data_IF_503525551366
#
_entry.id   IF_503525551366
#
_cell.length_a   1.000
_cell.length_b   1.000
_cell.length_c   1.000
_cell.angle_alpha   90.00
_cell.angle_beta   90.00
_cell.angle_gamma   90.00
#
_symmetry.space_group_name_H-M   'P 1'
#
loop_
_entity.id
_entity.type
_entity.pdbx_description
1 polymer ?
#
# COMPACT_ATOMS: atom_id res chain seq x y z
N UNK A 1 -60.69 21.80 -43.84
CA UNK A 1 -61.56 22.91 -43.22
C UNK A 1 -61.85 21.78 -42.07
N UNK A 2 -61.39 22.44 -40.72
CA UNK A 2 -61.68 21.21 -39.58
C UNK A 2 -63.13 21.27 -39.42
N UNK A 3 -63.50 20.31 -39.31
CA UNK A 3 -65.12 20.27 -39.00
C UNK A 3 -65.29 19.34 -38.26
N UNK A 4 -66.64 18.60 -37.66
CA UNK A 4 -66.88 17.73 -36.85
C UNK A 4 -67.13 16.03 -37.62
N UNK A 5 -66.58 16.28 -38.91
CA UNK A 5 -66.38 15.20 -39.95
C UNK A 5 -64.94 14.77 -40.25
N UNK A 6 -63.83 16.00 -40.35
CA UNK A 6 -62.16 15.89 -40.32
C UNK A 6 -61.91 14.71 -39.05
N UNK A 7 -61.68 13.71 -39.53
CA UNK A 7 -60.72 12.11 -38.35
C UNK A 7 -59.79 12.82 -38.79
N UNK A 8 -58.53 13.86 -39.00
CA UNK A 8 -57.34 14.47 -39.23
C UNK A 8 -57.62 15.91 -39.37
N UNK A 9 -57.21 16.35 -38.29
CA UNK A 9 -57.69 17.80 -38.00
C UNK A 9 -56.79 19.01 -38.65
N UNK A 10 -55.03 18.61 -38.34
CA UNK A 10 -53.93 19.49 -38.38
C UNK A 10 -53.58 18.70 -40.03
N UNK A 11 -53.71 17.72 -40.37
CA UNK A 11 -53.90 17.14 -41.71
C UNK A 11 -52.39 16.59 -42.31
N UNK A 12 -51.92 15.94 -41.27
CA UNK A 12 -50.70 15.34 -40.95
C UNK A 12 -50.24 13.68 -41.52
N UNK A 13 -51.60 13.27 -41.71
CA UNK A 13 -51.88 11.68 -41.94
C UNK A 13 -52.13 10.84 -40.68
N UNK A 14 -52.23 11.16 -39.52
CA UNK A 14 -52.46 10.88 -38.13
C UNK A 14 -54.03 11.18 -38.28
N UNK A 15 -54.36 9.87 -37.06
CA UNK A 15 -55.93 10.48 -37.18
C UNK A 15 -56.02 11.30 -35.45
N UNK A 16 -57.38 12.19 -35.69
CA UNK A 16 -57.38 12.95 -33.57
C UNK A 16 -58.02 11.52 -33.09
N UNK A 17 -58.49 10.62 -33.72
CA UNK A 17 -58.25 9.27 -32.03
C UNK A 17 -57.19 8.63 -31.89
N UNK A 18 -56.04 8.94 -32.31
CA UNK A 18 -54.73 8.33 -31.94
C UNK A 18 -53.99 9.85 -31.18
N UNK A 19 -54.09 10.94 -31.63
CA UNK A 19 -53.53 12.04 -31.22
C UNK A 19 -54.26 12.55 -30.03
N UNK A 20 -55.71 12.49 -29.46
CA UNK A 20 -56.25 12.70 -28.69
C UNK A 20 -55.90 11.91 -27.54
N UNK A 21 -55.17 11.22 -27.30
CA UNK A 21 -54.63 10.53 -26.07
C UNK A 21 -55.53 9.64 -25.61
N UNK A 22 -55.43 9.27 -23.93
CA UNK A 22 -55.97 8.53 -23.47
C UNK A 22 -57.39 8.21 -23.96
N UNK A 23 -58.38 7.75 -24.05
CA UNK A 23 -59.84 7.96 -24.46
C UNK A 23 -60.63 8.30 -23.29
N UNK A 24 -60.64 7.68 -22.12
CA UNK A 24 -60.72 7.98 -20.85
C UNK A 24 -61.23 9.50 -20.48
N UNK A 25 -59.95 10.22 -20.75
CA UNK A 25 -59.69 11.38 -20.49
C UNK A 25 -61.02 12.67 -21.22
N UNK A 26 -61.40 12.98 -20.17
CA UNK A 26 -62.50 14.46 -20.97
C UNK A 26 -61.49 15.89 -21.43
N UNK A 27 -60.42 15.54 -20.94
CA UNK A 27 -59.67 16.84 -22.11
C UNK A 27 -59.08 15.92 -23.23
N UNK A 28 -58.84 16.77 -24.12
CA UNK A 28 -57.45 16.26 -25.06
C UNK A 28 -56.27 16.32 -24.84
N UNK A 29 -55.16 15.38 -25.47
CA UNK A 29 -54.13 15.23 -24.81
C UNK A 29 -53.41 17.07 -25.23
N UNK A 30 -52.45 17.66 -24.58
CA UNK A 30 -51.23 18.80 -25.05
C UNK A 30 -50.30 18.50 -24.04
N UNK A 31 -49.27 17.99 -25.06
CA UNK A 31 -48.20 17.14 -24.45
C UNK A 31 -46.88 18.11 -24.33
N UNK A 32 -46.92 19.14 -25.16
CA UNK A 32 -46.27 20.33 -25.36
C UNK A 32 -46.41 21.70 -24.00
N UNK A 33 -47.74 21.25 -24.10
CA UNK A 33 -48.03 22.40 -23.13
C UNK A 33 -47.96 23.75 -23.88
N UNK A 34 -48.35 23.78 -24.67
CA UNK A 34 -48.28 25.38 -25.18
C UNK A 34 -49.59 25.49 -25.81
N UNK A 35 -50.59 25.09 -25.65
CA UNK A 35 -52.31 25.09 -25.54
C UNK A 35 -52.90 24.99 -26.88
N UNK A 36 -52.22 24.53 -27.94
CA UNK A 36 -52.64 23.74 -28.95
C UNK A 36 -52.86 22.64 -28.27
N UNK A 37 -53.81 21.23 -28.66
CA UNK A 37 -53.91 20.21 -28.85
C UNK A 37 -53.31 19.34 -29.74
N UNK A 38 -53.11 18.10 -29.12
CA UNK A 38 -51.59 17.18 -30.24
C UNK A 38 -52.82 17.02 -31.59
N UNK A 39 -53.93 17.07 -31.51
CA UNK A 39 -55.04 16.55 -32.88
C UNK A 39 -55.05 17.76 -33.51
N UNK A 40 -54.63 19.11 -33.22
CA UNK A 40 -54.11 20.40 -33.69
C UNK A 40 -52.78 20.74 -34.08
N UNK A 41 -52.13 19.73 -33.68
CA UNK A 41 -50.15 20.21 -33.42
C UNK A 41 -49.85 19.82 -34.99
N UNK A 42 -48.91 19.85 -35.17
CA UNK A 42 -47.59 19.23 -36.14
C UNK A 42 -46.70 18.72 -35.36
N UNK A 43 -46.40 18.53 -34.37
CA UNK A 43 -44.82 18.50 -33.35
C UNK A 43 -45.62 18.56 -32.12
N UNK A 44 -45.82 17.48 -31.52
CA UNK A 44 -46.87 17.53 -30.61
C UNK A 44 -46.38 17.95 -29.02
N UNK A 45 -45.30 17.06 -28.97
CA UNK A 45 -44.19 16.68 -28.04
C UNK A 45 -43.35 18.42 -28.05
N UNK A 46 -43.09 18.91 -29.20
CA UNK A 46 -42.67 20.27 -29.65
C UNK A 46 -41.05 20.27 -29.45
N UNK A 47 -40.32 18.88 -29.83
CA UNK A 47 -39.37 18.71 -29.65
C UNK A 47 -38.45 19.27 -30.98
N UNK A 48 -39.45 19.48 -32.14
CA UNK A 48 -38.94 20.21 -33.59
C UNK A 48 -38.40 19.08 -34.85
N UNK A 49 -39.46 18.17 -34.17
CA UNK A 49 -39.51 16.70 -35.45
C UNK A 49 -41.23 16.44 -35.38
N UNK A 50 -41.74 16.59 -36.77
CA UNK A 50 -42.68 16.64 -36.90
C UNK A 50 -43.17 15.17 -36.85
N UNK A 51 -44.79 14.89 -36.16
CA UNK A 51 -45.30 14.29 -35.82
C UNK A 51 -45.69 12.83 -36.54
N UNK A 52 -46.17 13.28 -37.97
CA UNK A 52 -46.11 12.34 -39.02
C UNK A 52 -44.57 11.48 -39.41
N UNK A 53 -43.63 12.40 -38.82
CA UNK A 53 -42.12 11.42 -39.09
C UNK A 53 -41.42 10.56 -37.98
N UNK A 54 -42.03 10.58 -36.75
CA UNK A 54 -42.17 10.00 -35.48
C UNK A 54 -43.07 8.67 -35.48
N UNK A 55 -43.96 9.11 -36.38
CA UNK A 55 -45.32 8.16 -36.50
C UNK A 55 -45.37 6.77 -35.71
N UNK A 56 -46.07 5.89 -35.38
CA UNK A 56 -46.19 4.89 -34.71
C UNK A 56 -44.85 3.85 -33.97
N UNK A 57 -43.54 5.14 -33.63
CA UNK A 57 -42.87 4.55 -32.44
C UNK A 57 -43.08 4.71 -31.34
N UNK A 58 -42.95 4.15 -29.97
CA UNK A 58 -43.19 3.55 -29.04
C UNK A 58 -41.41 3.31 -28.08
N UNK A 59 -40.88 3.77 -28.15
CA UNK A 59 -38.93 3.49 -27.73
C UNK A 59 -38.97 2.82 -26.80
N UNK A 60 -39.60 3.12 -25.59
CA UNK A 60 -39.50 2.99 -24.39
C UNK A 60 -40.42 1.91 -23.77
N UNK A 61 -41.21 1.61 -25.09
CA UNK A 61 -42.77 0.60 -24.45
C UNK A 61 -43.28 1.12 -23.79
N UNK A 62 -43.39 2.72 -22.64
CA UNK A 62 -44.50 2.94 -21.67
C UNK A 62 -46.02 2.93 -22.07
N UNK A 63 -46.36 3.33 -23.93
CA UNK A 63 -47.31 3.02 -24.05
C UNK A 63 -48.04 4.96 -24.81
N UNK A 64 -47.01 5.73 -24.78
CA UNK A 64 -46.89 6.78 -25.06
C UNK A 64 -46.17 6.76 -26.38
N UNK A 65 -46.55 7.13 -27.53
CA UNK A 65 -46.22 7.29 -28.54
C UNK A 65 -45.06 8.38 -28.93
N UNK A 66 -43.85 7.89 -29.42
CA UNK A 66 -42.77 8.83 -29.50
C UNK A 66 -43.45 10.68 -30.02
N UNK A 67 -44.52 11.07 -30.42
CA UNK A 67 -44.54 12.01 -31.40
C UNK A 67 -45.38 12.65 -30.16
N UNK A 68 -45.67 12.42 -28.95
CA UNK A 68 -46.17 12.61 -27.93
C UNK A 68 -45.65 12.42 -26.51
N UNK A 69 -44.84 12.08 -26.61
CA UNK A 69 -43.65 11.46 -25.49
C UNK A 69 -42.61 12.71 -25.54
N UNK A 70 -41.82 13.01 -24.37
CA UNK A 70 -40.87 13.94 -24.21
C UNK A 70 -39.38 13.54 -23.58
N UNK A 71 -39.43 12.29 -23.53
CA UNK A 71 -38.69 11.39 -23.30
C UNK A 71 -38.62 9.74 -23.90
N UNK A 72 -38.19 9.90 -24.94
CA UNK A 72 -38.83 8.62 -26.24
C UNK A 72 -37.90 7.23 -25.37
N UNK A 73 -36.60 7.30 -25.28
CA UNK A 73 -35.83 6.05 -24.34
C UNK A 73 -36.14 5.45 -23.39
N UNK A 74 -36.50 6.46 -22.17
CA UNK A 74 -37.12 6.31 -21.38
C UNK A 74 -36.00 6.48 -20.17
N UNK A 75 -35.05 7.32 -20.31
CA UNK A 75 -33.72 6.77 -19.86
C UNK A 75 -34.12 8.07 -18.36
N UNK A 76 -34.96 9.18 -18.45
CA UNK A 76 -35.29 10.15 -17.62
C UNK A 76 -34.36 11.62 -18.12
N UNK A 77 -34.02 11.58 -19.46
CA UNK A 77 -33.43 12.83 -20.13
C UNK A 77 -33.91 13.24 -20.91
N UNK A 78 -34.59 14.50 -21.62
CA UNK A 78 -35.70 14.65 -21.94
C UNK A 78 -34.67 15.18 -23.61
N UNK A 79 -35.62 15.10 -24.77
CA UNK A 79 -35.86 14.76 -25.82
C UNK A 79 -34.79 15.97 -26.35
N UNK A 80 -35.42 16.96 -25.70
CA UNK A 80 -34.97 18.44 -25.85
C UNK A 80 -34.10 18.83 -25.44
N UNK A 81 -32.96 17.94 -25.27
CA UNK A 81 -31.59 18.26 -24.46
C UNK A 81 -30.71 17.34 -25.26
N UNK A 82 -31.20 16.34 -25.77
CA UNK A 82 -30.34 15.16 -26.40
C UNK A 82 -30.54 15.05 -27.92
N UNK A 83 -31.51 15.86 -28.55
CA UNK A 83 -31.72 16.52 -29.68
C UNK A 83 -30.93 17.16 -30.61
N UNK A 84 -30.58 18.22 -29.77
CA UNK A 84 -29.44 19.08 -30.07
C UNK A 84 -30.18 20.21 -30.27
N UNK A 85 -29.03 21.35 -31.14
CA UNK A 85 -29.53 22.67 -31.71
C UNK A 85 -30.31 22.89 -33.36
N UNK A 86 -29.95 21.10 -34.10
CA UNK A 86 -30.67 21.00 -35.25
C UNK A 86 -31.39 19.85 -34.99
N UNK A 87 -32.79 20.03 -35.21
CA UNK A 87 -33.75 18.73 -35.26
C UNK A 87 -33.37 17.96 -36.51
N UNK A 88 -33.21 18.81 -37.74
CA UNK A 88 -32.64 18.07 -38.87
C UNK A 88 -31.68 17.18 -39.21
N UNK A 89 -30.91 17.19 -37.77
CA UNK A 89 -29.63 16.32 -37.72
C UNK A 89 -29.20 16.48 -36.04
N UNK A 90 -30.36 15.81 -35.58
CA UNK A 90 -29.88 15.49 -34.41
C UNK A 90 -28.86 14.31 -33.78
N UNK A 91 -27.97 14.83 -33.32
CA UNK A 91 -27.24 13.91 -32.28
C UNK A 91 -26.87 12.53 -32.18
N UNK A 92 -26.13 12.09 -32.53
CA UNK A 92 -25.71 10.71 -32.61
C UNK A 92 -24.17 10.15 -32.30
N UNK A 93 -24.24 10.49 -31.37
CA UNK A 93 -22.64 10.31 -30.49
C UNK A 93 -21.83 9.27 -30.95
N UNK A 94 -22.31 8.14 -30.79
CA UNK A 94 -21.31 7.07 -31.01
C UNK A 94 -21.24 6.57 -31.98
N UNK A 95 -22.30 7.25 -33.10
CA UNK A 95 -22.31 6.89 -34.78
C UNK A 95 -22.96 6.13 -35.32
N UNK A 96 -23.74 4.85 -34.30
CA UNK A 96 -24.13 3.62 -34.77
C UNK A 96 -25.18 4.11 -35.65
N UNK A 97 -25.75 5.28 -36.02
CA UNK A 97 -26.89 5.48 -36.47
C UNK A 97 -28.57 5.59 -35.89
N UNK A 98 -28.47 5.36 -34.75
CA UNK A 98 -29.88 5.02 -33.83
C UNK A 98 -29.22 6.85 -33.20
N UNK A 99 -30.21 8.19 -33.42
CA UNK A 99 -29.83 9.02 -32.69
C UNK A 99 -29.97 9.11 -30.96
N UNK A 100 -29.38 10.42 -30.64
CA UNK A 100 -29.26 10.39 -29.04
C UNK A 100 -30.38 10.32 -28.08
N UNK A 101 -31.44 11.10 -28.44
CA UNK A 101 -32.55 11.06 -27.86
C UNK A 101 -33.46 10.06 -28.20
N UNK A 102 -33.05 8.57 -29.38
CA UNK A 102 -33.90 7.26 -28.88
C UNK A 102 -32.80 6.06 -28.88
N UNK A 103 -31.74 6.63 -28.10
CA UNK A 103 -30.70 5.86 -27.43
C UNK A 103 -30.12 5.64 -26.09
N UNK A 104 -30.86 4.60 -25.12
CA UNK A 104 -30.91 4.46 -23.77
C UNK A 104 -28.93 4.58 -23.10
N UNK A 105 -28.32 4.42 -24.13
CA UNK A 105 -26.25 4.47 -23.93
C UNK A 105 -25.93 5.18 -25.31
N UNK A 106 -25.80 6.75 -25.10
CA UNK A 106 -25.81 7.62 -26.16
C UNK A 106 -24.26 7.80 -26.58
N UNK A 107 -23.13 7.13 -26.00
CA UNK A 107 -21.60 7.07 -25.88
C UNK A 107 -21.25 5.04 -26.51
N UNK A 108 -22.04 4.52 -26.19
CA UNK A 108 -22.14 3.09 -26.70
C UNK A 108 -20.95 2.47 -25.22
N UNK A 109 -20.88 2.88 -24.19
CA UNK A 109 -19.52 2.55 -23.40
C UNK A 109 -20.38 1.53 -22.14
N UNK A 110 -21.77 0.91 -22.65
CA UNK A 110 -22.11 -0.03 -21.87
C UNK A 110 -23.00 0.60 -19.99
N UNK A 111 -22.66 1.70 -19.84
CA UNK A 111 -23.40 2.43 -19.09
C UNK A 111 -24.65 2.95 -19.68
N UNK A 112 -26.09 3.36 -18.76
CA UNK A 112 -27.00 3.91 -19.66
C UNK A 112 -26.69 5.33 -19.24
N UNK A 113 -27.55 6.71 -20.50
CA UNK A 113 -27.53 7.74 -19.95
C UNK A 113 -28.25 7.99 -18.89
N UNK A 114 -29.48 7.09 -18.32
CA UNK A 114 -30.44 7.08 -17.02
C UNK A 114 -28.86 7.45 -15.68
N UNK A 115 -28.04 6.80 -16.05
CA UNK A 115 -27.29 6.54 -14.46
C UNK A 115 -26.15 7.79 -14.80
N UNK A 116 -25.74 8.28 -15.56
CA UNK A 116 -24.80 9.07 -16.49
C UNK A 116 -25.32 10.96 -16.27
N UNK A 117 -26.83 10.68 -16.80
CA UNK A 117 -27.59 11.84 -16.52
C UNK A 117 -26.51 13.35 -17.40
N UNK A 118 -27.06 14.04 -17.14
CA UNK A 118 -26.14 15.76 -17.54
C UNK A 118 -24.51 16.01 -16.59
N UNK A 119 -24.64 15.19 -15.73
CA UNK A 119 -23.40 15.30 -15.13
C UNK A 119 -22.10 15.16 -16.04
N UNK A 120 -20.99 15.60 -15.19
CA UNK A 120 -19.92 16.20 -16.14
C UNK A 120 -18.81 16.34 -15.23
N UNK A 121 -18.67 15.03 -14.89
CA UNK A 121 -17.42 14.64 -13.50
C UNK A 121 -16.09 15.04 -13.69
N UNK A 122 -15.38 15.40 -14.55
CA UNK A 122 -13.89 15.67 -14.61
C UNK A 122 -13.97 16.95 -15.38
N UNK A 123 -14.75 17.71 -15.30
CA UNK A 123 -15.18 19.16 -15.83
C UNK A 123 -15.09 19.73 -17.44
N UNK A 124 -14.78 18.76 -18.15
CA UNK A 124 -13.86 19.25 -19.23
C UNK A 124 -14.54 19.50 -20.42
N UNK A 125 -16.24 19.51 -20.01
CA UNK A 125 -17.19 20.11 -20.77
C UNK A 125 -18.16 18.77 -21.61
N UNK A 126 -17.78 17.68 -21.48
CA UNK A 126 -18.37 16.81 -22.27
C UNK A 126 -19.18 15.95 -21.02
N UNK A 127 -20.12 16.23 -20.73
CA UNK A 127 -21.69 15.20 -20.09
C UNK A 127 -20.93 14.24 -19.84
N UNK A 128 -21.44 13.32 -18.68
CA UNK A 128 -20.67 11.93 -18.35
C UNK A 128 -21.31 11.21 -19.96
N UNK A 129 -22.87 11.15 -20.31
CA UNK A 129 -22.99 10.13 -21.26
C UNK A 129 -22.79 10.03 -22.62
N UNK A 130 -21.64 11.21 -23.09
CA UNK A 130 -20.85 11.26 -23.77
C UNK A 130 -19.41 11.64 -23.68
N UNK A 131 -18.77 10.83 -22.68
CA UNK A 131 -17.29 10.85 -22.27
C UNK A 131 -17.04 9.33 -21.67
N UNK A 132 -15.97 8.66 -22.53
CA UNK A 132 -15.31 7.29 -22.45
C UNK A 132 -14.72 6.83 -21.34
N UNK A 133 -14.19 8.22 -20.42
CA UNK A 133 -13.51 8.25 -19.34
C UNK A 133 -13.96 9.55 -18.42
N UNK A 134 -15.30 9.25 -17.51
CA UNK A 134 -15.70 10.25 -17.30
C UNK A 134 -15.17 10.54 -15.62
N UNK A 135 -13.98 10.39 -15.39
CA UNK A 135 -13.18 10.74 -14.39
C UNK A 135 -11.80 11.29 -14.41
N UNK A 136 -11.25 10.74 -16.09
CA UNK A 136 -9.77 10.98 -16.57
C UNK A 136 -8.94 10.48 -15.74
N UNK A 137 -9.01 9.54 -15.03
CA UNK A 137 -8.29 8.44 -14.66
C UNK A 137 -7.20 7.29 -15.49
N UNK A 138 -7.87 7.14 -16.60
CA UNK A 138 -7.51 6.60 -18.24
C UNK A 138 -7.62 5.08 -17.99
N UNK A 139 -8.49 4.76 -17.07
CA UNK A 139 -9.33 3.72 -17.14
C UNK A 139 -10.66 3.77 -17.95
N UNK A 140 -11.33 3.31 -19.04
CA UNK A 140 -12.90 3.79 -19.26
C UNK A 140 -13.79 3.14 -18.81
N UNK A 141 -14.89 3.98 -18.74
CA UNK A 141 -16.51 3.96 -18.08
C UNK A 141 -16.77 2.11 -18.81
N UNK A 142 -16.85 1.99 -19.82
CA UNK A 142 -16.62 0.58 -20.23
C UNK A 142 -16.11 -0.96 -19.57
N UNK A 143 -14.97 -0.32 -19.07
CA UNK A 143 -13.97 -1.20 -17.91
C UNK A 143 -14.43 -1.64 -16.49
N UNK A 144 -15.08 -0.28 -16.27
CA UNK A 144 -16.01 0.39 -14.67
C UNK A 144 -17.09 0.18 -15.04
N UNK A 145 -18.12 -0.16 -15.85
CA UNK A 145 -19.57 -0.91 -16.23
C UNK A 145 -19.87 -2.03 -15.13
N UNK A 146 -18.67 -2.84 -15.14
CA UNK A 146 -18.38 -3.82 -14.15
C UNK A 146 -19.56 -5.03 -15.64
N UNK A 147 -20.50 -4.94 -16.28
CA UNK A 147 -21.30 -5.17 -17.10
C UNK A 147 -21.67 -4.80 -18.16
N UNK A 148 -22.70 -5.74 -18.74
CA UNK A 148 -23.17 -4.75 -19.92
C UNK A 148 -24.71 -4.67 -20.15
N UNK A 149 -25.21 -4.98 -18.90
CA UNK A 149 -26.74 -4.52 -18.83
C UNK A 149 -27.53 -3.69 -18.19
N UNK A 150 -27.74 -2.39 -19.34
CA UNK A 150 -28.37 -0.96 -18.82
C UNK A 150 -28.87 -1.11 -17.74
N UNK A 151 -30.07 -2.09 -17.32
CA UNK A 151 -30.80 -2.14 -16.47
C UNK A 151 -30.22 -2.66 -14.73
N UNK A 152 -29.04 -2.79 -14.90
CA UNK A 152 -28.03 -2.44 -13.80
C UNK A 152 -27.38 -1.70 -13.97
N UNK A 153 -27.09 -1.44 -12.23
CA UNK A 153 -26.12 -0.30 -11.86
C UNK A 153 -24.33 -0.44 -12.28
N UNK A 154 -24.08 0.56 -12.41
CA UNK A 154 -22.30 0.48 -12.53
C UNK A 154 -21.81 -0.12 -11.28
N UNK A 155 -20.34 -0.52 -11.05
CA UNK A 155 -20.24 -0.63 -10.17
C UNK A 155 -19.63 -0.11 -9.14
N UNK A 156 -19.65 -0.29 -8.26
CA UNK A 156 -19.21 0.43 -6.94
C UNK A 156 -18.36 -0.33 -5.71
N UNK A 157 -16.65 -0.19 -6.07
CA UNK A 157 -16.34 -0.99 -5.75
C UNK A 157 -16.07 -0.84 -3.67
N UNK A 158 -16.22 0.60 -3.24
CA UNK A 158 -15.97 1.04 -2.27
C UNK A 158 -16.69 0.79 -1.32
N UNK A 159 -18.06 1.08 -2.15
CA UNK A 159 -19.49 1.12 -0.89
C UNK A 159 -19.83 2.52 -0.79
N UNK A 160 -18.59 3.19 -1.59
CA UNK A 160 -19.46 4.56 -0.71
C UNK A 160 -20.66 5.35 -1.27
N UNK A 161 -21.47 5.05 -2.80
CA UNK A 161 -22.27 5.64 -3.42
C UNK A 161 -21.55 6.18 -4.93
N UNK A 162 -20.50 6.45 -5.08
CA UNK A 162 -20.17 7.40 -6.03
C UNK A 162 -19.45 5.71 -7.13
N UNK A 163 -19.78 5.49 -8.10
CA UNK A 163 -19.74 4.21 -9.20
C UNK A 163 -18.10 4.79 -9.52
N UNK A 164 -17.83 3.03 -9.81
CA UNK A 164 -16.19 3.35 -10.67
C UNK A 164 -15.79 4.53 -11.30
N UNK A 165 -16.58 4.38 -12.36
CA UNK A 165 -16.42 5.24 -13.91
C UNK A 165 -16.27 6.91 -13.41
N UNK A 166 -16.61 7.18 -12.19
CA UNK A 166 -16.89 8.90 -11.69
C UNK A 166 -15.90 8.85 -10.41
N UNK A 167 -14.92 7.26 -10.19
CA UNK A 167 -14.69 7.64 -8.73
C UNK A 167 -12.97 7.37 -9.25
N UNK A 168 -12.13 8.59 -9.25
CA UNK A 168 -10.57 8.66 -9.59
C UNK A 168 -10.12 7.52 -8.34
N UNK A 169 -10.76 6.73 -7.28
CA UNK A 169 -9.88 6.28 -6.50
C UNK A 169 -10.91 4.97 -6.18
N UNK A 170 -11.45 4.10 -6.99
CA UNK A 170 -12.54 3.00 -7.11
C UNK A 170 -12.39 2.29 -5.57
N UNK A 171 -11.23 2.05 -5.11
CA UNK A 171 -11.25 1.30 -4.02
C UNK A 171 -10.91 1.49 -2.79
N UNK A 172 -10.75 3.17 -3.08
CA UNK A 172 -10.22 4.09 -1.53
C UNK A 172 -9.23 3.81 -0.59
N UNK A 173 -8.32 3.08 -1.62
CA UNK A 173 -7.09 2.09 -0.73
C UNK A 173 -5.96 3.61 -0.31
N UNK A 174 -6.28 4.97 -0.92
CA UNK A 174 -5.50 6.20 -0.84
C UNK A 174 -4.58 6.04 -2.01
N UNK A 175 -4.45 5.05 -3.02
CA UNK A 175 -3.80 5.34 -4.34
C UNK A 175 -4.93 5.40 -5.50
N UNK A 176 -5.11 6.67 -6.11
CA UNK A 176 -5.83 6.73 -7.08
C UNK A 176 -5.74 5.36 -8.30
N UNK A 177 -6.69 5.67 -9.18
CA UNK A 177 -6.75 4.24 -10.18
C UNK A 177 -5.76 4.45 -11.71
N UNK A 178 -5.57 5.73 -11.69
CA UNK A 178 -4.20 6.39 -12.85
C UNK A 178 -2.99 5.56 -12.11
N UNK A 179 -2.91 6.09 -10.55
CA UNK A 179 -1.66 5.84 -10.20
C UNK A 179 -1.14 4.15 -9.89
N UNK A 180 -1.99 3.44 -9.69
CA UNK A 180 -2.66 2.20 -10.09
C UNK A 180 -2.08 1.34 -11.24
N UNK A 181 -3.06 2.24 -12.39
CA UNK A 181 -2.93 2.03 -13.72
C UNK A 181 -1.42 1.91 -14.09
N UNK A 182 -0.71 2.91 -13.74
CA UNK A 182 0.65 3.09 -14.31
C UNK A 182 1.84 2.47 -13.55
N UNK A 183 1.13 1.75 -11.86
CA UNK A 183 2.23 1.12 -11.20
C UNK A 183 1.94 -0.46 -11.83
N UNK A 184 0.76 -0.84 -12.15
CA UNK A 184 0.58 -2.18 -11.89
C UNK A 184 -0.27 -2.77 -11.28
N UNK A 185 -0.26 -2.14 -10.30
CA UNK A 185 -1.62 -2.43 -9.34
C UNK A 185 -2.94 -2.62 -9.44
N UNK A 186 -3.90 -3.30 -8.89
CA UNK A 186 -5.01 -3.26 -9.18
C UNK A 186 -6.10 -2.30 -8.77
N UNK A 187 -6.71 -1.49 -9.64
CA UNK A 187 -7.68 -0.40 -9.16
C UNK A 187 -8.85 -0.29 -8.31
N UNK A 188 -9.24 -2.03 -8.50
CA UNK A 188 -10.16 -2.68 -7.92
C UNK A 188 -10.12 -2.80 -6.44
N UNK A 189 -8.73 -3.07 -5.83
CA UNK A 189 -8.27 -3.99 -4.72
C UNK A 189 -7.49 -3.37 -3.89
N UNK A 190 -7.40 -3.05 -2.87
CA UNK A 190 -6.38 -2.21 -1.89
C UNK A 190 -5.35 -3.35 -1.60
N UNK A 191 -5.14 -4.39 -1.85
CA UNK A 191 -4.17 -5.13 -1.46
C UNK A 191 -4.24 -6.48 -2.75
N UNK A 192 -3.24 -6.08 -3.93
CA UNK A 192 -3.25 -6.54 -5.35
C UNK A 192 -2.68 -7.61 -4.94
N UNK A 193 -1.73 -7.91 -4.45
CA UNK A 193 -0.99 -9.51 -4.12
C UNK A 193 -1.75 -10.13 -2.97
N UNK A 194 -2.78 -9.61 -2.33
CA UNK A 194 -3.38 -10.34 -1.16
C UNK A 194 -2.56 -11.17 0.05
N UNK A 195 -1.75 -10.13 0.12
CA UNK A 195 -0.44 -10.94 1.46
C UNK A 195 -1.24 -10.41 2.61
N UNK A 196 -1.68 -8.97 3.07
CA UNK A 196 -2.55 -8.21 3.75
C UNK A 196 -1.83 -6.92 4.06
N UNK A 197 -0.54 -6.39 3.44
CA UNK A 197 -0.04 -4.82 2.96
C UNK A 197 -1.12 -4.46 2.15
N UNK A 198 -1.86 -3.30 2.13
CA UNK A 198 -2.50 -2.41 1.05
C UNK A 198 -1.13 -1.85 -0.13
N UNK A 199 -1.74 -1.75 -1.12
CA UNK A 199 -0.66 -1.42 -2.12
C UNK A 199 -0.05 0.29 -1.62
N UNK A 200 -0.84 1.04 -0.92
CA UNK A 200 -0.90 2.56 -0.19
C UNK A 200 0.98 1.97 0.60
N UNK A 201 0.50 0.94 1.47
CA UNK A 201 1.12 0.94 2.62
C UNK A 201 2.95 0.44 2.07
N UNK A 202 2.76 -0.53 1.01
CA UNK A 202 3.53 -1.15 0.49
C UNK A 202 4.73 -0.26 -0.61
N UNK A 203 3.88 0.25 -1.33
CA UNK A 203 4.32 1.62 -2.21
C UNK A 203 4.77 2.93 -0.79
N UNK A 204 4.04 2.89 0.08
CA UNK A 204 4.90 3.88 1.14
C UNK A 204 6.17 3.16 1.75
N UNK A 205 6.08 1.74 1.94
CA UNK A 205 7.31 1.13 2.46
C UNK A 205 8.53 1.03 1.39
N UNK A 206 8.17 1.09 0.54
CA UNK A 206 9.11 0.47 -0.85
C UNK A 206 9.38 -0.93 -1.41
N UNK A 207 8.13 -1.33 -0.96
CA UNK A 207 8.02 -2.63 -1.30
C UNK A 207 7.17 -2.93 -2.49
N UNK A 208 6.92 -4.00 -2.95
CA UNK A 208 6.69 -4.50 -4.59
C UNK A 208 5.05 -4.75 -4.24
N UNK A 209 4.15 -3.89 -4.12
CA UNK A 209 2.61 -4.61 -3.93
C UNK A 209 2.26 -5.82 -5.11
N UNK A 210 3.08 -5.75 -5.94
CA UNK A 210 2.71 -6.91 -6.47
C UNK A 210 3.22 -8.52 -6.48
N UNK A 211 4.14 -8.47 -5.24
CA UNK A 211 4.73 -9.05 -4.83
C UNK A 211 4.90 -10.18 -3.35
N UNK A 212 3.82 -10.44 -3.04
CA UNK A 212 3.71 -11.21 -1.46
C UNK A 212 4.67 -11.66 -0.60
N UNK A 213 5.67 -12.04 -1.27
CA UNK A 213 7.04 -12.51 -1.28
C UNK A 213 7.54 -10.94 -0.09
N UNK A 214 7.22 -9.78 -0.65
CA UNK A 214 7.82 -8.14 -0.34
C UNK A 214 7.28 -7.11 0.78
N UNK A 215 6.75 -8.26 1.45
CA UNK A 215 5.86 -7.26 2.98
C UNK A 215 6.58 -6.57 3.86
N UNK A 216 6.28 -5.44 3.86
CA UNK A 216 6.97 -4.47 4.99
C UNK A 216 6.41 -4.93 6.19
N UNK A 217 5.33 -5.84 6.51
CA UNK A 217 4.97 -6.64 8.24
C UNK A 217 5.94 -7.01 8.15
N UNK A 218 6.53 -8.74 7.07
CA UNK A 218 7.08 -9.52 7.31
C UNK A 218 8.32 -9.11 7.46
N UNK A 219 8.77 -8.09 6.59
CA UNK A 219 10.31 -7.49 7.07
C UNK A 219 10.42 -7.06 8.09
N UNK A 220 9.79 -6.40 9.70
CA UNK A 220 9.64 -5.88 10.70
C UNK A 220 9.58 -4.89 10.35
N UNK A 221 8.79 -4.00 9.63
CA UNK A 221 8.99 -2.87 9.50
C UNK A 221 7.52 -2.58 10.12
N UNK A 222 7.60 -1.25 10.87
CA UNK A 222 6.23 -1.01 11.46
C UNK A 222 5.55 0.65 11.07
N UNK A 223 4.59 -0.41 10.01
CA UNK A 223 3.61 0.64 9.29
C UNK A 223 2.18 0.74 10.43
N UNK A 224 1.82 1.84 10.23
CA UNK A 224 -0.08 2.60 10.70
C UNK A 224 -0.19 3.46 9.60
N UNK A 225 -1.32 3.08 9.05
CA UNK A 225 -2.20 3.89 7.85
C UNK A 225 -3.06 4.56 9.30
N UNK A 226 -3.50 5.55 9.35
CA UNK A 226 -4.64 6.69 9.69
C UNK A 226 -5.19 7.08 9.07
N UNK A 227 -6.35 6.60 8.81
CA UNK A 227 -7.35 6.86 7.76
C UNK A 227 -8.01 8.70 8.53
N UNK A 228 -8.47 9.14 7.87
CA UNK A 228 -8.83 10.69 8.38
C UNK A 228 -10.64 10.10 8.98
N UNK A 229 -10.32 10.31 10.62
CA UNK A 229 -11.00 10.74 11.24
C UNK A 229 -11.99 9.21 12.21
N UNK A 230 -10.95 8.32 11.74
CA UNK A 230 -10.55 6.78 12.09
C UNK A 230 -9.38 6.28 13.28
N UNK A 231 -9.54 4.86 13.10
CA UNK A 231 -8.55 4.74 14.35
C UNK A 231 -7.69 3.97 13.58
N UNK A 232 -6.44 4.55 13.65
CA UNK A 232 -5.04 3.79 13.23
C UNK A 232 -5.04 1.92 12.55
N UNK A 233 -4.67 1.68 11.50
CA UNK A 233 -4.75 0.34 11.53
C UNK A 233 -3.72 -0.33 10.90
N UNK A 234 -2.54 -0.98 12.27
CA UNK A 234 -3.28 -1.67 13.25
C UNK A 234 -3.25 -0.76 14.74
N UNK A 235 -4.41 -0.27 15.59
CA UNK A 235 -4.73 0.40 16.72
C UNK A 235 -3.10 0.53 17.79
N UNK A 236 -1.99 -0.95 18.13
CA UNK A 236 -0.81 -0.63 18.22
C UNK A 236 -0.13 -1.69 17.30
N UNK A 237 1.53 -1.32 17.24
CA UNK A 237 1.90 -2.49 17.29
C UNK A 237 3.39 -2.57 18.65
N UNK A 238 3.94 -3.71 19.01
CA UNK A 238 5.05 -3.54 20.14
C UNK A 238 6.47 -3.92 19.75
N UNK A 239 7.00 -2.46 19.91
CA UNK A 239 8.51 -2.88 19.63
C UNK A 239 9.27 -3.58 20.55
N UNK A 240 9.29 -4.57 20.12
CA UNK A 240 10.27 -5.49 21.69
C UNK A 240 11.83 -5.05 20.95
N UNK A 241 12.16 -4.39 22.44
CA UNK A 241 13.56 -4.17 22.84
C UNK A 241 14.11 -5.58 24.07
N UNK A 242 15.04 -6.32 23.38
CA UNK A 242 15.40 -6.73 24.19
C UNK A 242 17.09 -6.13 24.55
N UNK A 243 17.72 -6.18 25.95
CA UNK A 243 18.96 -5.31 26.23
C UNK A 243 19.64 -6.77 25.92
N UNK A 244 19.91 -7.54 25.67
CA UNK A 244 20.77 -8.94 25.47
C UNK A 244 21.76 -8.67 24.50
N UNK A 245 23.61 -8.99 25.55
CA UNK A 245 24.05 -8.16 24.80
C UNK A 245 24.79 -9.32 24.14
N UNK A 246 24.94 -8.83 22.30
CA UNK A 246 24.93 -9.35 21.41
C UNK A 246 26.73 -9.51 21.09
N UNK A 247 27.44 -9.14 21.68
CA UNK A 247 28.72 -9.06 21.51
C UNK A 247 29.81 -8.67 22.59
N UNK A 248 30.57 -9.75 22.91
CA UNK A 248 31.30 -9.24 24.35
C UNK A 248 32.98 -9.84 23.98
N UNK A 249 33.38 -9.13 24.33
CA UNK A 249 35.40 -9.43 24.96
C UNK A 249 35.42 -9.73 25.82
N UNK A 250 35.76 -11.06 26.58
CA UNK A 250 35.93 -11.10 27.88
C UNK A 250 37.86 -11.85 27.87
N UNK A 251 38.26 -11.27 29.06
CA UNK A 251 39.59 -11.30 28.86
C UNK A 251 40.02 -12.06 30.25
N UNK A 252 40.48 -13.31 30.53
CA UNK A 252 40.91 -14.13 31.55
C UNK A 252 42.59 -13.42 31.94
N UNK A 253 42.49 -12.76 33.05
CA UNK A 253 43.58 -11.86 33.92
C UNK A 253 44.23 -12.68 35.06
N UNK A 254 44.79 -12.94 35.37
CA UNK A 254 45.24 -14.84 36.62
C UNK A 254 46.53 -13.88 36.91
N UNK A 255 46.44 -13.91 38.64
CA UNK A 255 47.53 -14.23 39.84
C UNK A 255 48.36 -15.64 39.21
N UNK A 256 49.50 -16.00 39.22
CA UNK A 256 49.66 -17.43 39.15
C UNK A 256 50.79 -17.13 40.01
N UNK A 257 50.93 -16.45 41.12
CA UNK A 257 52.31 -16.87 41.91
C UNK A 257 52.01 -17.30 42.86
N UNK A 258 53.15 -18.15 44.30
CA UNK A 258 52.34 -19.37 44.61
C UNK A 258 51.66 -19.41 45.98
N UNK A 259 50.85 -17.70 45.77
CA UNK A 259 49.40 -18.10 46.99
C UNK A 259 48.75 -18.89 45.93
N UNK A 260 48.41 -18.48 45.02
CA UNK A 260 47.47 -19.27 44.22
C UNK A 260 47.67 -20.66 44.08
N UNK A 261 48.93 -21.36 43.82
CA UNK A 261 49.29 -22.71 43.59
C UNK A 261 48.66 -23.74 43.87
N UNK A 262 47.55 -23.84 45.02
CA UNK A 262 46.75 -24.98 45.24
C UNK A 262 45.30 -24.66 44.19
N UNK A 263 44.58 -23.55 43.73
CA UNK A 263 43.47 -22.77 43.29
C UNK A 263 43.61 -22.73 41.64
N UNK A 264 45.33 -22.39 41.05
CA UNK A 264 45.58 -22.78 39.39
C UNK A 264 44.99 -23.75 38.83
N UNK A 265 44.95 -24.93 39.51
CA UNK A 265 44.54 -26.19 38.73
C UNK A 265 42.89 -25.86 38.37
N UNK A 266 42.28 -25.91 39.63
CA UNK A 266 40.56 -25.41 39.86
C UNK A 266 40.18 -24.67 38.16
N UNK A 267 40.82 -23.29 38.82
CA UNK A 267 40.74 -22.27 37.58
C UNK A 267 40.93 -22.65 36.13
N UNK A 268 41.74 -23.01 35.97
CA UNK A 268 41.98 -23.62 34.49
C UNK A 268 41.05 -24.68 34.03
N UNK A 269 40.80 -25.41 34.75
CA UNK A 269 39.11 -26.54 34.65
C UNK A 269 38.50 -25.45 34.25
N UNK A 270 38.13 -25.14 35.37
CA UNK A 270 36.66 -24.12 35.60
C UNK A 270 36.35 -23.09 34.09
N UNK A 271 37.88 -22.20 33.59
CA UNK A 271 37.98 -21.44 32.70
C UNK A 271 37.71 -21.99 31.21
N UNK A 272 38.05 -23.25 31.09
CA UNK A 272 38.38 -24.01 30.00
C UNK A 272 36.93 -24.86 29.75
N UNK A 273 36.26 -25.17 30.79
CA UNK A 273 35.41 -26.39 30.37
C UNK A 273 33.69 -25.95 30.67
N UNK A 274 33.71 -24.53 31.51
CA UNK A 274 32.80 -24.24 31.88
C UNK A 274 32.10 -22.43 31.73
N UNK A 275 33.21 -21.94 31.93
CA UNK A 275 33.11 -20.48 32.05
C UNK A 275 32.90 -19.90 30.67
N UNK A 276 34.64 -20.23 29.46
CA UNK A 276 34.33 -20.29 28.16
C UNK A 276 33.34 -21.03 27.32
N UNK A 277 32.81 -21.81 27.45
CA UNK A 277 31.38 -22.49 26.58
C UNK A 277 29.79 -21.92 27.26
N UNK A 278 30.28 -21.83 28.64
CA UNK A 278 28.64 -21.08 29.09
C UNK A 278 28.53 -19.66 28.53
N UNK A 279 29.52 -18.87 28.77
CA UNK A 279 29.64 -17.29 27.98
C UNK A 279 29.05 -17.22 26.55
N UNK A 280 29.43 -18.58 25.68
CA UNK A 280 29.31 -18.73 24.38
C UNK A 280 28.03 -18.83 23.94
N UNK A 281 27.73 -19.88 25.02
CA UNK A 281 26.31 -20.07 24.78
C UNK A 281 24.75 -19.00 24.70
N UNK A 282 25.44 -18.25 25.95
CA UNK A 282 24.45 -16.92 26.02
C UNK A 282 24.84 -15.68 25.53
N UNK A 283 25.75 -15.83 25.07
CA UNK A 283 26.55 -14.45 23.83
C UNK A 283 27.33 -15.00 22.58
N UNK A 284 26.79 -15.43 21.58
CA UNK A 284 27.41 -16.53 20.33
C UNK A 284 28.57 -15.86 20.00
N UNK A 285 28.82 -14.12 20.00
CA UNK A 285 29.23 -13.39 19.37
C UNK A 285 30.41 -12.94 20.66
N UNK A 286 31.04 -14.20 21.60
CA UNK A 286 31.95 -14.02 22.15
C UNK A 286 33.44 -13.92 21.41
N UNK A 287 34.27 -13.33 21.83
CA UNK A 287 35.61 -13.34 21.97
C UNK A 287 36.71 -13.61 23.03
N UNK A 288 37.22 -14.34 23.10
CA UNK A 288 38.08 -14.50 24.59
C UNK A 288 39.72 -14.46 24.48
N UNK A 289 40.37 -13.80 25.24
CA UNK A 289 41.94 -13.75 25.73
C UNK A 289 42.29 -14.18 26.93
N UNK A 290 43.51 -14.94 26.89
CA UNK A 290 44.05 -14.94 28.17
C UNK A 290 45.39 -14.31 28.42
N UNK A 291 45.58 -13.97 29.70
CA UNK A 291 46.83 -13.75 30.23
C UNK A 291 47.19 -14.25 31.82
N UNK A 292 48.30 -13.60 32.25
CA UNK A 292 48.63 -13.53 33.66
C UNK A 292 49.25 -12.12 34.25
N UNK A 293 49.29 -12.07 35.77
CA UNK A 293 49.82 -11.31 36.12
C UNK A 293 51.14 -11.52 37.51
N UNK A 294 51.90 -11.36 37.66
CA UNK A 294 52.66 -11.23 39.09
C UNK A 294 53.11 -10.39 39.60
N UNK A 295 54.55 -10.27 40.58
CA UNK A 295 54.93 -9.28 41.29
C UNK A 295 55.88 -8.26 40.12
N UNK A 296 55.89 -7.39 40.60
CA UNK A 296 56.80 -6.02 40.26
C UNK A 296 58.65 -6.26 39.73
N UNK A 297 58.90 -6.15 38.41
CA UNK A 297 60.23 -6.32 38.53
C UNK A 297 61.19 -5.59 38.92
N UNK A 298 60.78 -4.76 40.22
CA UNK A 298 61.34 -4.19 40.82
C UNK A 298 61.64 -4.48 42.15
N UNK A 299 63.13 -4.19 43.36
CA UNK A 299 63.12 -5.10 44.06
C UNK A 299 62.52 -3.58 45.53
N UNK A 300 61.91 -5.29 46.30
CA UNK A 300 61.40 -4.32 47.25
C UNK A 300 59.69 -4.65 47.09
N UNK A 301 59.26 -5.56 45.72
CA UNK A 301 58.06 -5.81 45.15
C UNK A 301 58.20 -6.65 44.35
N UNK A 302 59.16 -7.62 44.13
CA UNK A 302 58.94 -8.80 43.47
C UNK A 302 61.01 -8.76 42.67
N UNK A 303 61.15 -9.50 41.92
CA UNK A 303 62.42 -9.89 41.55
C UNK A 303 62.74 -9.18 40.13
N UNK A 304 64.18 -9.66 39.73
CA UNK A 304 64.45 -9.36 38.10
C UNK A 304 64.11 -10.39 37.56
N UNK A 305 63.33 -11.25 37.57
CA UNK A 305 62.89 -12.02 36.70
C UNK A 305 61.52 -12.13 36.62
N UNK A 306 60.62 -11.05 37.18
CA UNK A 306 58.94 -11.28 37.81
C UNK A 306 58.77 -10.82 36.11
N UNK A 307 57.46 -11.28 35.67
CA UNK A 307 56.92 -10.07 34.81
C UNK A 307 55.47 -9.46 35.34
N UNK A 308 55.27 -8.39 35.12
CA UNK A 308 54.06 -7.75 35.82
C UNK A 308 52.76 -8.09 35.13
N UNK A 309 52.80 -8.65 33.70
CA UNK A 309 51.57 -9.01 32.93
C UNK A 309 52.33 -9.91 31.81
N UNK A 310 51.60 -11.06 31.15
CA UNK A 310 51.94 -11.96 30.25
C UNK A 310 50.66 -12.34 29.90
N UNK A 311 50.66 -11.59 28.18
CA UNK A 311 49.80 -12.19 27.14
C UNK A 311 49.94 -13.41 26.83
N UNK A 312 48.98 -14.75 27.10
CA UNK A 312 49.12 -16.20 26.32
C UNK A 312 48.43 -16.11 24.98
N UNK A 313 47.07 -15.16 25.16
CA UNK A 313 46.08 -15.66 24.02
C UNK A 313 45.73 -14.17 23.80
N UNK A 314 46.03 -13.38 22.46
CA UNK A 314 44.78 -12.62 21.97
C UNK A 314 43.70 -12.85 22.21
N UNK A 315 42.91 -12.02 21.97
CA UNK A 315 41.20 -11.93 21.81
C UNK A 315 41.05 -12.22 20.32
N UNK A 316 40.43 -13.66 20.69
CA UNK A 316 40.39 -14.59 19.44
C UNK A 316 38.97 -14.61 19.82
N UNK A 317 37.72 -15.58 18.53
CA UNK A 317 36.68 -15.62 18.54
C UNK A 317 37.18 -17.73 18.25
N UNK A 318 38.13 -17.69 18.52
CA UNK A 318 38.80 -19.17 18.20
C UNK A 318 39.10 -20.18 19.72
N UNK A 319 37.66 -20.51 19.92
CA UNK A 319 37.31 -21.10 21.36
C UNK A 319 38.58 -22.15 21.80
N UNK A 320 38.50 -22.51 20.71
CA UNK A 320 40.12 -23.91 21.26
C UNK A 320 41.40 -23.16 21.33
N UNK A 321 41.72 -21.86 21.16
CA UNK A 321 42.80 -21.29 21.37
C UNK A 321 43.01 -20.75 22.42
N UNK A 322 41.43 -20.59 22.54
CA UNK A 322 41.46 -19.63 24.07
C UNK A 322 41.40 -20.69 24.83
N UNK A 323 40.77 -21.88 25.06
CA UNK A 323 40.84 -23.09 26.32
C UNK A 323 42.26 -23.66 26.04
N UNK A 324 42.61 -23.99 24.63
CA UNK A 324 44.54 -24.23 25.09
C UNK A 324 44.96 -23.57 25.88
N UNK A 325 44.88 -22.26 25.77
CA UNK A 325 45.88 -20.94 26.40
C UNK A 325 45.43 -20.87 28.27
N UNK A 326 44.98 -21.87 28.42
CA UNK A 326 44.65 -21.68 30.09
C UNK A 326 45.68 -22.79 30.78
N UNK A 327 46.09 -23.63 29.85
CA UNK A 327 47.30 -24.29 30.03
C UNK A 327 48.73 -23.73 30.52
N UNK A 328 48.95 -22.51 29.99
CA UNK A 328 50.31 -21.58 30.12
C UNK A 328 49.70 -21.17 32.03
N UNK A 329 48.93 -21.40 32.41
CA UNK A 329 48.70 -20.54 34.21
C UNK A 329 49.83 -21.92 34.61
N UNK A 330 51.03 -21.31 34.83
CA UNK A 330 51.81 -22.52 35.71
C UNK A 330 52.15 -21.45 36.84
N UNK A 331 51.57 -22.51 38.36
CA UNK A 331 52.58 -21.55 39.66
C UNK A 331 53.95 -21.29 39.64
N UNK A 332 54.34 -19.84 39.95
CA UNK A 332 55.85 -19.54 40.02
C UNK A 332 55.62 -18.71 41.65
N UNK A 333 57.41 -18.61 41.71
CA UNK A 333 57.11 -18.13 42.64
C UNK A 333 56.78 -16.86 42.67
N UNK A 334 56.49 -16.37 43.94
CA UNK A 334 56.12 -14.91 44.01
C UNK A 334 56.54 -14.58 45.45
N UNK A 335 57.44 -13.90 45.94
CA UNK A 335 57.05 -12.93 47.34
C UNK A 335 55.74 -12.67 47.86
N UNK A 336 54.94 -12.84 48.79
CA UNK A 336 53.46 -12.28 49.33
C UNK A 336 53.66 -10.97 49.39
N UNK A 337 54.48 -10.12 48.75
CA UNK A 337 54.29 -8.53 48.50
C UNK A 337 53.44 -8.68 47.70
N UNK A 338 53.54 -7.08 47.33
CA UNK A 338 52.33 -6.19 46.03
C UNK A 338 52.17 -7.09 44.78
N UNK A 339 51.02 -7.30 44.27
CA UNK A 339 51.13 -7.93 43.03
C UNK A 339 51.08 -6.32 41.82
N UNK A 340 51.10 -6.95 41.09
CA UNK A 340 51.24 -5.74 39.81
C UNK A 340 49.80 -5.93 38.58
N UNK A 341 48.42 -6.68 39.55
CA UNK A 341 47.70 -6.44 39.17
C UNK A 341 46.75 -5.06 38.28
N UNK A 342 47.08 -3.90 39.10
CA UNK A 342 46.63 -2.97 38.12
C UNK A 342 47.51 -2.08 36.89
N UNK A 343 48.76 -2.27 37.11
CA UNK A 343 49.54 -2.52 35.44
C UNK A 343 49.39 -3.31 34.50
N UNK A 344 49.03 -4.79 35.38
CA UNK A 344 48.23 -5.54 34.08
C UNK A 344 46.98 -5.48 33.90
N UNK A 345 46.35 -4.93 34.89
CA UNK A 345 44.74 -4.20 33.51
C UNK A 345 44.91 -3.02 32.80
N UNK A 346 45.74 -2.07 33.29
CA UNK A 346 46.49 -1.28 31.76
C UNK A 346 47.14 -1.77 31.28
N UNK A 347 47.64 -2.68 30.70
CA UNK A 347 48.34 -3.62 29.66
C UNK A 347 47.41 -3.95 29.05
N UNK A 348 46.31 -4.68 29.39
CA UNK A 348 44.86 -5.19 29.15
C UNK A 348 44.31 -4.11 28.21
N UNK A 349 43.98 -3.52 29.36
CA UNK A 349 43.05 -2.13 28.35
C UNK A 349 43.62 -1.44 27.21
N UNK A 350 44.61 -1.09 27.22
CA UNK A 350 45.81 -0.29 26.49
C UNK A 350 46.43 -1.22 25.41
N UNK A 351 46.49 -2.17 25.30
CA UNK A 351 47.70 -2.59 24.45
C UNK A 351 49.28 -2.43 24.79
N UNK A 352 49.61 -1.40 26.16
CA UNK A 352 50.65 -1.39 25.96
C UNK A 352 51.14 -1.40 27.69
N UNK A 353 52.67 -1.94 27.57
CA UNK A 353 52.89 -2.42 28.84
C UNK A 353 53.54 -0.78 29.60
N UNK A 354 54.02 -0.71 31.11
CA UNK A 354 55.21 0.02 31.38
C UNK A 354 56.35 -0.39 30.89
N UNK A 355 57.74 0.10 30.62
CA UNK A 355 58.66 -0.48 29.86
C UNK A 355 59.50 -1.30 31.00
N UNK A 356 59.56 -2.85 30.37
CA UNK A 356 59.68 -3.80 30.96
C UNK A 356 60.84 -4.64 29.81
N UNK A 357 61.54 -5.02 30.16
CA UNK A 357 63.08 -5.74 29.23
C UNK A 357 62.37 -6.86 28.16
N UNK A 358 61.58 -7.49 28.62
CA UNK A 358 60.75 -8.33 28.48
C UNK A 358 59.01 -7.79 28.10
N UNK A 359 58.63 -6.82 27.69
CA UNK A 359 57.13 -6.85 26.88
C UNK A 359 56.95 -7.80 25.87
N UNK A 360 56.62 -8.84 26.45
CA UNK A 360 56.47 -9.58 24.94
C UNK A 360 55.20 -9.59 24.32
N UNK A 361 55.85 -8.97 23.35
CA UNK A 361 54.64 -8.56 22.04
C UNK A 361 54.15 -7.68 21.90
N UNK A 362 54.13 -6.33 21.28
CA UNK A 362 53.19 -5.56 20.38
C UNK A 362 51.88 -6.76 19.92
N UNK A 363 50.41 -6.04 20.74
CA UNK A 363 49.49 -6.52 19.82
C UNK A 363 49.39 -6.55 17.95
N UNK A 364 49.78 -7.36 17.17
CA UNK A 364 49.56 -6.89 16.17
C UNK A 364 48.48 -7.39 15.20
N UNK A 365 47.31 -7.80 15.37
CA UNK A 365 46.33 -8.09 14.77
C UNK A 365 45.03 -8.49 15.29
N UNK A 366 44.29 -7.49 15.25
CA UNK A 366 43.55 -7.68 15.95
C UNK A 366 41.80 -8.28 14.76
N UNK A 367 41.32 -8.82 15.26
CA UNK A 367 40.36 -9.25 13.81
C UNK A 367 39.44 -8.10 13.54
N UNK A 368 38.68 -7.89 11.95
CA UNK A 368 37.55 -6.61 12.38
C UNK A 368 36.90 -6.96 13.01
N UNK A 369 36.10 -6.06 13.88
CA UNK A 369 35.16 -6.37 14.92
C UNK A 369 35.65 -6.40 16.15
N UNK A 370 36.61 -6.42 16.62
CA UNK A 370 37.40 -6.49 18.08
C UNK A 370 37.85 -5.03 18.67
N UNK A 371 36.97 -4.11 19.86
CA UNK A 371 36.85 -3.28 20.35
C UNK A 371 37.68 -3.11 21.53
N UNK A 372 39.09 -3.20 21.43
CA UNK A 372 39.93 -3.61 22.66
C UNK A 372 40.28 -2.09 22.99
#
# INVERSE_FOLDING_TARGET
IPNFQDDDSDGDDILDEVERGNPGCLTPADSDGDGTYDFLDLDSDGNGISDSDEWTADRDADGIPDFQDDDNDGDGIPDSIELGDDPSAPIDYDGDGLPDYLDPDSDDDTIGDAEESTADTDGDGTPDRHDLDSDEDSISDADEAGDTDLDTFAVDTDGDGIADFRDPDSDADGIGDRAEAMNGTDPTNPDSDGDGASDLVETSAGTDPNDGGDNPQANGDFVFVMPFEDTPTPERDTLDFATNIRNADVYFLMDTTGSMGSSISSLQTAIRDDLIPGIRAEIPNTFFGIGEFRDYYTSSYGSSGDQPYTNFQDITGDISAAQSATSSYTPRGGYDGAEAHGQAFYAVATGGGLPSPSNTRPRTDCPAGTHG
#
